data_IF_587693277684
#
_entry.id   IF_587693277684
#
_cell.length_a   1.000
_cell.length_b   1.000
_cell.length_c   1.000
_cell.angle_alpha   90.00
_cell.angle_beta   90.00
_cell.angle_gamma   90.00
#
_symmetry.space_group_name_H-M   'P 1'
#
loop_
_entity.id
_entity.type
_entity.pdbx_description
1 polymer ?
#
# COMPACT_ATOMS: atom_id res chain seq x y z
N UNK A 1 -15.36 13.94 -14.15
CA UNK A 1 -15.09 12.90 -15.43
C UNK A 1 -14.86 11.75 -14.31
N UNK A 2 -15.94 10.59 -14.59
CA UNK A 2 -15.82 9.16 -13.83
C UNK A 2 -14.73 8.62 -14.48
N UNK A 3 -13.70 7.91 -14.10
CA UNK A 3 -12.40 6.74 -14.12
C UNK A 3 -13.52 5.70 -15.06
N UNK A 4 -12.88 5.41 -15.98
CA UNK A 4 -12.89 4.42 -16.83
C UNK A 4 -13.01 2.65 -16.08
N UNK A 5 -14.25 2.11 -15.90
CA UNK A 5 -14.31 0.99 -14.86
C UNK A 5 -13.45 -0.02 -15.46
N UNK A 6 -12.41 0.22 -16.92
CA UNK A 6 -12.00 -1.01 -17.23
C UNK A 6 -10.30 -1.23 -16.90
N UNK A 7 -9.81 -0.04 -16.77
CA UNK A 7 -8.66 -0.04 -15.37
C UNK A 7 -8.82 -0.32 -13.97
N UNK A 8 -7.83 -1.83 -13.80
CA UNK A 8 -7.56 -2.35 -12.48
C UNK A 8 -6.68 -1.59 -11.15
N UNK A 9 -6.98 -0.79 -10.51
CA UNK A 9 -6.43 0.27 -9.18
C UNK A 9 -6.02 -0.07 -8.12
N UNK A 10 -5.33 -0.58 -7.81
CA UNK A 10 -4.75 -0.56 -6.38
C UNK A 10 -4.16 0.42 -5.39
N UNK A 11 -4.22 0.76 -4.00
CA UNK A 11 -3.53 1.67 -3.37
C UNK A 11 -3.03 0.82 -2.25
N UNK A 12 -1.93 1.23 -1.42
CA UNK A 12 -1.65 0.71 -0.62
C UNK A 12 -1.42 1.65 0.51
N UNK A 13 -1.57 1.59 1.75
CA UNK A 13 -2.19 2.58 2.75
C UNK A 13 -1.30 1.99 4.08
N UNK A 14 0.07 2.78 4.69
CA UNK A 14 0.40 2.37 6.02
C UNK A 14 0.11 3.77 6.48
N UNK A 15 1.00 4.24 7.75
CA UNK A 15 1.44 5.45 8.50
C UNK A 15 1.73 6.15 8.14
N UNK A 16 3.80 6.03 7.44
CA UNK A 16 4.03 6.35 6.65
C UNK A 16 4.64 6.70 5.79
N UNK A 17 4.24 5.90 4.92
CA UNK A 17 4.69 5.27 3.63
C UNK A 17 6.02 5.06 3.48
N UNK A 18 6.86 4.24 4.03
CA UNK A 18 8.17 4.33 3.81
C UNK A 18 8.62 2.92 3.88
N UNK A 19 7.74 2.03 5.15
CA UNK A 19 8.08 0.57 4.65
C UNK A 19 7.22 -0.16 4.36
N UNK A 20 5.89 -0.74 4.92
CA UNK A 20 4.87 -1.71 4.68
C UNK A 20 4.65 -1.29 3.17
N UNK A 21 3.39 -0.17 3.06
CA UNK A 21 3.14 0.64 1.64
C UNK A 21 4.32 0.25 0.54
N UNK A 22 5.20 1.05 0.48
CA UNK A 22 6.04 1.60 -0.80
C UNK A 22 6.55 -0.25 -0.97
N UNK A 23 6.92 -1.23 0.57
CA UNK A 23 7.25 -3.10 -0.57
C UNK A 23 6.06 -3.29 -1.08
N UNK A 24 4.52 -3.22 -0.30
CA UNK A 24 3.50 -3.95 -1.24
C UNK A 24 3.59 -3.40 -2.37
N UNK A 25 3.88 -2.36 -2.94
CA UNK A 25 3.87 -1.54 -4.17
C UNK A 25 4.95 -2.40 -4.74
N UNK A 26 5.90 -2.43 -4.69
CA UNK A 26 7.09 -3.01 -5.36
C UNK A 26 6.89 -4.26 -5.49
N UNK A 27 6.69 -5.25 -4.63
CA UNK A 27 6.37 -6.62 -4.77
C UNK A 27 5.04 -6.73 -5.66
N UNK A 28 4.04 -5.73 -5.99
CA UNK A 28 2.82 -5.96 -6.28
C UNK A 28 2.97 -5.90 -7.56
N UNK A 29 4.05 -4.91 -7.96
CA UNK A 29 4.61 -4.39 -9.53
C UNK A 29 5.17 -5.54 -9.94
N UNK A 30 5.78 -5.91 -9.57
CA UNK A 30 6.92 -7.16 -9.54
C UNK A 30 5.69 -8.40 -10.36
N UNK A 31 4.94 -8.77 -9.26
CA UNK A 31 4.00 -10.08 -9.44
C UNK A 31 3.07 -10.01 -10.97
N UNK A 32 2.68 -8.78 -10.96
CA UNK A 32 1.87 -8.04 -12.12
C UNK A 32 2.21 -8.40 -13.53
N UNK A 33 3.80 -7.94 -13.32
CA UNK A 33 4.63 -7.84 -14.63
C UNK A 33 4.80 -8.90 -15.55
N UNK A 34 5.00 -10.43 -14.64
CA UNK A 34 5.07 -11.50 -15.08
C UNK A 34 3.54 -12.12 -15.60
N UNK A 35 2.56 -11.37 -15.55
CA UNK A 35 1.14 -11.72 -15.88
C UNK A 35 0.88 -11.00 -17.59
N UNK A 36 0.32 -11.85 -18.67
CA UNK A 36 -0.29 -11.25 -19.47
C UNK A 36 -0.82 -9.59 -19.45
N UNK A 37 -1.55 -9.65 -18.49
CA UNK A 37 -2.58 -8.09 -18.37
C UNK A 37 -1.87 -6.87 -17.17
N UNK A 38 -0.48 -7.07 -17.90
CA UNK A 38 0.38 -5.70 -17.57
C UNK A 38 -0.53 -4.19 -17.58
N UNK A 39 -1.02 -4.20 -18.70
CA UNK A 39 -1.37 -2.91 -19.11
C UNK A 39 -2.75 -1.77 -18.69
N UNK A 40 -3.19 -2.74 -17.68
CA UNK A 40 -4.25 -2.39 -17.32
C UNK A 40 -4.61 -1.81 -15.44
N UNK A 41 -3.18 -1.90 -15.32
CA UNK A 41 -2.98 -1.84 -13.67
C UNK A 41 -2.41 -0.37 -13.17
N UNK A 42 -2.92 0.55 -12.82
CA UNK A 42 -2.71 1.16 -11.64
C UNK A 42 -2.28 0.79 -9.98
N UNK A 43 -0.87 0.88 -9.99
CA UNK A 43 -0.41 0.56 -8.62
C UNK A 43 0.23 1.95 -8.16
N UNK A 44 0.03 2.17 -6.49
CA UNK A 44 0.55 3.43 -5.70
C UNK A 44 0.54 2.99 -4.15
N UNK A 45 2.02 3.72 -3.72
CA UNK A 45 0.97 3.60 -2.53
C UNK A 45 1.21 4.90 -1.91
N UNK A 46 0.54 5.22 -0.24
CA UNK A 46 0.36 6.26 0.49
C UNK A 46 0.93 5.91 1.80
N UNK A 47 0.50 6.93 2.63
CA UNK A 47 0.49 7.03 4.29
C UNK A 47 -0.89 7.88 4.75
N UNK A 48 -1.26 7.32 5.81
CA UNK A 48 -2.04 8.38 6.56
C UNK A 48 -1.56 9.70 7.12
N UNK A 49 -0.30 9.46 7.71
CA UNK A 49 0.53 10.51 8.24
C UNK A 49 1.26 11.22 7.10
N UNK A 50 1.76 12.91 7.72
CA UNK A 50 2.91 13.64 6.58
C UNK A 50 4.14 13.64 6.69
N UNK A 51 4.78 12.66 7.84
CA UNK A 51 6.33 12.49 8.10
C UNK A 51 7.15 12.94 7.53
N UNK A 52 7.03 12.43 6.02
CA UNK A 52 8.50 12.11 5.26
C UNK A 52 8.00 12.48 3.92
N UNK A 53 6.76 12.95 3.54
CA UNK A 53 6.35 13.90 1.88
C UNK A 53 7.15 14.12 1.62
N UNK A 54 7.57 13.41 0.07
CA UNK A 54 8.65 13.80 -1.05
C UNK A 54 10.10 12.94 -0.65
N UNK A 55 10.22 12.17 0.65
CA UNK A 55 11.35 11.48 0.63
C UNK A 55 10.71 10.22 -0.27
N UNK A 56 12.48 9.53 -0.15
CA UNK A 56 12.04 7.86 -1.03
C UNK A 56 11.93 7.23 0.86
N UNK A 57 11.21 5.91 -0.06
CA UNK A 57 10.85 4.74 1.56
C UNK A 57 12.66 4.48 2.06
N UNK A 58 12.40 3.97 2.78
CA UNK A 58 13.08 3.68 3.94
C UNK A 58 14.68 3.05 3.28
N UNK A 59 15.28 2.94 3.36
CA UNK A 59 16.60 2.17 3.09
C UNK A 59 16.69 0.75 3.20
N UNK A 60 16.07 -0.04 4.04
CA UNK A 60 15.88 -1.08 4.52
C UNK A 60 14.76 -1.86 3.40
N UNK A 61 13.54 -0.80 3.46
CA UNK A 61 12.92 -1.38 2.32
C UNK A 61 12.97 -1.54 1.27
N UNK A 62 14.31 -0.90 0.48
CA UNK A 62 14.57 -0.67 -1.02
C UNK A 62 15.49 -1.94 -0.77
N UNK A 63 16.04 -1.97 0.37
CA UNK A 63 17.75 -3.13 0.24
C UNK A 63 16.86 -4.44 0.28
N UNK A 64 15.57 -4.43 1.32
CA UNK A 64 14.70 -6.14 0.61
C UNK A 64 14.34 -6.14 -0.21
N UNK A 65 13.68 -5.08 -1.08
CA UNK A 65 13.02 -5.09 -1.96
C UNK A 65 14.16 -5.93 -3.13
N UNK A 66 15.38 -4.84 -3.46
CA UNK A 66 16.42 -5.53 -4.16
C UNK A 66 16.66 -7.25 -4.12
N UNK A 67 17.34 -7.79 -3.06
CA UNK A 67 17.53 -8.73 -2.12
C UNK A 67 16.24 -9.59 -3.07
N UNK A 68 15.52 -9.46 -2.82
CA UNK A 68 14.18 -10.65 -3.23
C UNK A 68 13.94 -10.25 -4.78
N UNK A 69 15.19 -9.19 -5.37
CA UNK A 69 15.38 -9.34 -7.37
C UNK A 69 14.71 -8.23 -7.57
N UNK A 70 13.40 -7.30 -6.96
CA UNK A 70 13.00 -6.08 -7.30
C UNK A 70 14.06 -5.32 -7.47
N UNK A 71 14.87 -4.86 -8.46
CA UNK A 71 15.76 -3.52 -8.79
C UNK A 71 14.96 -2.42 -9.06
N UNK A 72 15.79 -1.76 -8.59
CA UNK A 72 15.09 -0.45 -9.04
C UNK A 72 13.72 0.63 -9.08
N UNK A 73 13.02 0.09 -8.02
CA UNK A 73 12.11 0.26 -6.91
C UNK A 73 12.35 1.40 -6.85
N UNK A 74 11.53 2.39 -6.95
CA UNK A 74 11.43 3.97 -6.76
C UNK A 74 10.21 4.41 -6.97
N UNK A 75 9.53 4.63 -5.59
CA UNK A 75 8.62 5.25 -4.78
C UNK A 75 9.12 6.64 -4.32
N UNK A 76 7.67 7.84 -4.68
CA UNK A 76 7.78 8.68 -3.56
C UNK A 76 6.98 8.50 -2.43
N UNK A 77 7.51 9.22 -1.02
CA UNK A 77 6.30 9.59 -0.06
C UNK A 77 5.25 10.08 -0.28
N UNK A 78 3.97 9.99 0.02
CA UNK A 78 3.16 10.80 0.02
C UNK A 78 2.14 10.35 0.67
N UNK A 79 1.16 11.47 0.92
CA UNK A 79 -0.03 11.19 1.85
C UNK A 79 -0.71 11.07 1.36
N UNK A 80 -1.97 10.04 1.81
CA UNK A 80 -3.71 9.65 1.34
C UNK A 80 -4.21 11.33 1.18
N UNK A 81 -4.60 11.06 0.07
CA UNK A 81 -5.62 12.47 -0.33
C UNK A 81 -7.07 12.63 -0.81
N UNK A 82 -8.00 13.15 -0.67
CA UNK A 82 -9.28 12.49 -1.09
C UNK A 82 -9.57 12.28 -2.21
N UNK A 83 -8.43 12.20 -2.85
CA UNK A 83 -9.08 12.28 -4.63
C UNK A 83 -8.21 10.41 -5.04
N UNK A 84 -7.69 9.93 -3.74
CA UNK A 84 -7.64 8.66 -4.12
C UNK A 84 -8.68 7.52 -3.60
N UNK A 85 -9.91 8.02 -3.77
CA UNK A 85 -10.77 7.48 -3.40
C UNK A 85 -11.79 7.38 -4.16
N UNK A 86 -11.48 8.05 -5.27
CA UNK A 86 -12.14 7.77 -6.55
C UNK A 86 -11.37 7.49 -7.80
N UNK A 87 -9.77 7.66 -7.51
CA UNK A 87 -8.82 7.09 -8.36
C UNK A 87 -8.53 5.53 -8.47
N UNK A 88 -8.73 4.91 -7.08
CA UNK A 88 -8.20 3.68 -6.85
C UNK A 88 -9.81 2.60 -6.39
N UNK A 89 -9.92 1.72 -7.19
CA UNK A 89 -11.07 0.66 -6.96
C UNK A 89 -10.77 -0.08 -5.46
N UNK A 90 -9.42 -0.71 -5.38
CA UNK A 90 -8.70 -1.25 -3.81
C UNK A 90 -8.12 -0.47 -3.63
N UNK A 91 -8.29 -0.39 -1.99
CA UNK A 91 -7.64 0.46 -1.17
C UNK A 91 -6.87 -0.87 -0.25
N UNK A 92 -5.89 -0.97 0.34
CA UNK A 92 -5.48 -2.36 1.35
C UNK A 92 -4.62 -1.53 2.03
N UNK A 93 -5.03 -1.71 3.68
CA UNK A 93 -4.35 -1.21 4.77
C UNK A 93 -3.51 -2.20 5.30
N UNK A 94 -2.74 -1.79 6.59
CA UNK A 94 -1.84 -2.95 7.00
C UNK A 94 -2.21 -3.51 8.55
N UNK A 95 -3.08 -2.50 9.20
CA UNK A 95 -3.61 -2.47 10.37
C UNK A 95 -4.27 -1.64 11.10
N UNK A 96 -5.27 -1.73 12.16
CA UNK A 96 -6.70 -1.09 12.68
C UNK A 96 -6.43 -0.01 12.69
N UNK A 97 -5.13 0.66 12.38
CA UNK A 97 -5.38 2.32 12.64
C UNK A 97 -4.62 2.70 11.37
N UNK A 98 -4.51 1.94 10.29
CA UNK A 98 -4.18 2.66 9.47
C UNK A 98 -5.94 2.48 8.46
N UNK A 99 -6.97 1.15 9.05
CA UNK A 99 -8.07 1.36 8.68
C UNK A 99 -9.01 2.23 9.13
N UNK A 100 -9.28 2.54 10.12
CA UNK A 100 -9.71 3.56 11.16
C UNK A 100 -9.45 5.38 10.56
N UNK A 101 -7.96 5.23 10.41
CA UNK A 101 -7.51 6.54 9.75
C UNK A 101 -7.86 7.04 8.21
N UNK A 102 -8.03 5.95 7.28
CA UNK A 102 -8.97 5.91 5.93
C UNK A 102 -10.33 5.88 6.16
N UNK A 103 -11.01 5.33 6.62
CA UNK A 103 -12.25 5.73 6.84
C UNK A 103 -12.83 6.90 7.87
N UNK A 104 -11.93 7.74 8.23
CA UNK A 104 -12.13 8.88 8.79
C UNK A 104 -12.19 9.55 7.51
N UNK A 105 -11.21 9.65 6.56
CA UNK A 105 -10.55 10.24 5.45
C UNK A 105 -11.97 10.08 4.25
N UNK A 106 -12.27 8.57 4.32
CA UNK A 106 -13.63 8.25 2.82
C UNK A 106 -14.58 9.36 2.86
N UNK A 107 -14.70 9.74 1.85
CA UNK A 107 -15.96 10.70 1.52
C UNK A 107 -17.01 9.56 0.75
N UNK A 108 -18.37 10.34 1.77
CA UNK A 108 -19.44 8.98 1.84
C UNK A 108 -20.14 8.81 0.08
N UNK A 109 -19.31 9.89 -0.70
CA UNK A 109 -19.42 9.25 -2.20
C UNK A 109 -18.39 8.04 -2.69
N UNK A 110 -17.65 7.97 -1.88
CA UNK A 110 -16.70 6.76 -2.63
C UNK A 110 -16.78 5.23 -2.98
N UNK A 111 -16.99 4.64 -4.06
CA UNK A 111 -16.91 3.42 -4.48
C UNK A 111 -16.17 2.18 -4.02
N UNK A 112 -14.97 3.16 -3.14
CA UNK A 112 -13.86 2.85 -3.20
C UNK A 112 -13.49 1.18 -2.18
N UNK A 113 -13.32 0.08 -2.18
CA UNK A 113 -12.91 -1.05 -1.81
C UNK A 113 -12.05 -1.28 -0.89
N UNK A 114 -12.53 -1.08 0.77
CA UNK A 114 -11.19 -0.77 1.18
C UNK A 114 -11.15 -2.02 2.88
N UNK A 115 -10.47 -2.65 2.39
CA UNK A 115 -9.76 -4.19 3.11
C UNK A 115 -8.68 -3.86 3.56
N UNK A 116 -8.40 -4.96 4.50
CA UNK A 116 -6.92 -5.32 5.12
C UNK A 116 -6.41 -6.35 4.56
N UNK A 117 -5.05 -6.22 3.85
CA UNK A 117 -4.07 -6.89 3.26
C UNK A 117 -4.31 -8.29 3.89
N UNK A 118 -4.28 -8.31 5.27
CA UNK A 118 -4.24 -9.76 6.23
C UNK A 118 -5.74 -10.80 5.59
N UNK A 119 -6.30 -10.29 4.76
CA UNK A 119 -7.93 -10.60 5.20
C UNK A 119 -8.02 -11.65 3.70
N UNK A 120 -6.86 -11.80 3.20
CA UNK A 120 -6.39 -12.77 2.15
C UNK A 120 -5.37 -13.60 2.45
N UNK A 121 -5.00 -13.61 3.66
CA UNK A 121 -3.77 -14.77 4.23
C UNK A 121 -4.64 -16.28 4.12
N UNK A 122 -4.56 -16.87 3.25
CA UNK A 122 -4.78 -18.34 3.19
C UNK A 122 -4.22 -19.28 4.16
N UNK A 123 -3.37 -18.57 5.00
CA UNK A 123 -2.59 -19.45 6.55
C UNK A 123 -3.81 -19.01 7.59
N UNK A 124 -4.45 -19.53 7.91
CA UNK A 124 -5.48 -18.90 9.23
C UNK A 124 -5.02 -19.19 10.07
N UNK A 125 -4.46 -18.40 11.13
CA UNK A 125 -5.05 -19.20 12.65
C UNK A 125 -2.96 -19.16 13.42
N UNK A 126 -2.60 -18.08 14.09
CA UNK A 126 -1.29 -18.30 14.54
C UNK A 126 -0.72 -16.86 14.95
N UNK A 127 -0.35 -16.25 13.90
CA UNK A 127 0.33 -15.28 14.13
C UNK A 127 -0.03 -13.97 14.27
N UNK A 128 -0.23 -13.93 15.75
CA UNK A 128 -0.87 -12.02 15.93
C UNK A 128 0.99 -11.20 15.49
N UNK A 129 0.98 -10.37 14.80
CA UNK A 129 2.31 -9.57 14.72
C UNK A 129 1.99 -8.71 16.10
N UNK A 130 2.71 -8.07 16.98
CA UNK A 130 2.65 -7.68 17.99
C UNK A 130 2.35 -5.89 17.47
N UNK A 131 1.51 -5.48 17.66
CA UNK A 131 1.19 -4.09 17.07
C UNK A 131 2.06 -3.25 18.05
N UNK A 132 3.16 -3.50 18.93
CA UNK A 132 4.22 -3.08 18.93
C UNK A 132 5.53 -2.76 18.04
N UNK A 133 6.12 -2.08 17.37
CA UNK A 133 7.30 -1.84 16.82
C UNK A 133 8.38 -2.34 18.33
N UNK A 134 8.57 -3.20 17.95
CA UNK A 134 10.12 -3.89 18.95
C UNK A 134 11.59 -3.76 18.53
N UNK A 135 12.00 -2.47 18.43
CA UNK A 135 13.46 -2.69 17.59
C UNK A 135 14.32 -4.06 18.22
N UNK A 136 14.50 -5.09 17.41
CA UNK A 136 15.06 -5.88 17.42
C UNK A 136 16.67 -5.62 17.60
N UNK A 137 17.15 -4.92 18.95
CA UNK A 137 17.86 -4.68 19.18
C UNK A 137 18.17 -5.31 20.92
N UNK A 138 18.48 -6.95 20.87
CA UNK A 138 19.84 -7.34 21.78
C UNK A 138 19.97 -8.96 21.56
#
# INVERSE_FOLDING_TARGET
MAADKSSKSVLFVCLGNICRSPMAEGIFKHLVKDRSDTSDWLIESCGTARYHVGEQPDDRTLSTLEKHGIKNFRSTVRQLAKDDFSRFQWIFVFDDENKRNVDHKKPASSDSNINMIRRYDTEKDGWSYPTSYRPLLS
#
